data_IF_991270764915
#
_entry.id   IF_991270764915
#
_cell.length_a   1.000
_cell.length_b   1.000
_cell.length_c   1.000
_cell.angle_alpha   90.00
_cell.angle_beta   90.00
_cell.angle_gamma   90.00
#
_symmetry.space_group_name_H-M   'P 1'
#
loop_
_entity.id
_entity.type
_entity.pdbx_description
1 polymer ?
#
# COMPACT_ATOMS: atom_id res chain seq x y z
N UNK A 1 3.47 36.72 60.45
CA UNK A 1 4.14 36.69 59.37
C UNK A 1 4.80 34.60 58.88
N UNK A 2 3.52 34.48 58.49
CA UNK A 2 4.09 33.16 58.34
C UNK A 2 4.65 32.54 57.04
N UNK A 3 5.82 31.93 56.91
CA UNK A 3 6.37 31.45 55.76
C UNK A 3 6.36 30.02 55.42
N UNK A 4 5.30 30.21 54.20
CA UNK A 4 5.02 28.82 53.84
C UNK A 4 5.90 28.48 52.61
N UNK A 5 6.44 27.46 53.02
CA UNK A 5 7.38 26.60 51.82
C UNK A 5 6.86 25.54 51.14
N UNK A 6 7.09 25.66 49.65
CA UNK A 6 5.80 24.83 48.40
C UNK A 6 7.29 23.59 48.92
N UNK A 7 7.11 22.46 48.33
CA UNK A 7 7.70 21.77 48.41
C UNK A 7 7.28 21.39 46.57
N UNK A 8 8.04 21.56 45.48
CA UNK A 8 7.72 20.54 44.47
C UNK A 8 8.37 19.67 44.08
N UNK A 9 7.34 18.59 44.61
CA UNK A 9 8.11 17.12 44.31
C UNK A 9 8.14 17.15 42.58
N UNK A 10 9.06 16.97 41.97
CA UNK A 10 9.03 16.74 40.54
C UNK A 10 9.12 15.20 41.04
N UNK A 11 8.26 14.42 40.78
CA UNK A 11 8.14 12.79 40.34
C UNK A 11 8.40 12.31 38.92
N UNK A 12 9.34 12.59 38.39
CA UNK A 12 9.88 11.92 37.13
C UNK A 12 8.59 10.72 36.69
N UNK A 13 8.42 11.09 35.83
CA UNK A 13 7.15 9.97 35.04
C UNK A 13 7.91 9.70 33.76
N UNK A 14 8.65 7.86 34.28
CA UNK A 14 9.13 7.37 32.81
C UNK A 14 8.14 6.90 32.68
N UNK A 15 7.60 7.66 31.43
CA UNK A 15 7.25 7.11 30.55
C UNK A 15 8.10 5.33 29.80
N UNK A 16 7.05 4.50 29.62
CA UNK A 16 7.72 3.20 29.36
C UNK A 16 7.96 3.72 27.98
N UNK A 17 9.22 2.83 26.99
CA UNK A 17 8.71 3.08 25.97
C UNK A 17 8.14 2.44 25.33
N UNK A 18 7.27 2.94 24.23
CA UNK A 18 5.72 2.69 23.83
C UNK A 18 6.61 1.96 22.81
N UNK A 19 6.39 0.50 23.12
CA UNK A 19 6.80 -0.54 22.24
C UNK A 19 5.69 -0.35 20.98
N UNK A 20 6.44 0.74 19.70
CA UNK A 20 5.57 0.78 18.78
C UNK A 20 5.12 -0.46 18.49
N UNK A 21 4.09 -1.51 18.44
CA UNK A 21 3.77 -2.87 17.81
C UNK A 21 3.27 -2.81 16.20
N UNK A 22 5.00 -2.40 15.54
CA UNK A 22 4.41 -2.23 14.09
C UNK A 22 4.86 -4.18 13.72
N UNK A 23 4.19 -5.13 13.35
CA UNK A 23 4.26 -6.07 12.52
C UNK A 23 5.84 -6.04 11.56
N UNK A 24 6.02 -6.40 11.50
CA UNK A 24 7.04 -6.45 10.17
C UNK A 24 6.58 -6.41 9.01
N UNK A 25 7.05 -5.27 8.40
CA UNK A 25 5.95 -4.87 6.96
C UNK A 25 6.22 -5.65 5.83
N UNK A 26 5.35 -6.09 5.10
CA UNK A 26 4.88 -6.88 4.05
C UNK A 26 4.34 -6.71 3.22
N UNK A 27 4.79 -7.53 1.92
CA UNK A 27 3.30 -7.02 0.65
C UNK A 27 3.62 -8.54 -0.10
N UNK A 28 2.04 -8.72 -0.12
CA UNK A 28 1.52 -9.92 -0.97
C UNK A 28 0.92 -9.74 -2.15
N UNK A 29 0.40 -10.84 -2.94
CA UNK A 29 -0.31 -10.54 -4.07
C UNK A 29 -1.28 -11.56 -3.63
N UNK A 30 -2.72 -10.95 -3.48
CA UNK A 30 -3.90 -11.76 -3.01
C UNK A 30 -5.21 -11.99 -4.36
N UNK A 31 -5.32 -13.00 -4.93
CA UNK A 31 -4.84 -14.03 -4.32
C UNK A 31 -3.13 -15.06 -4.67
N UNK A 32 -2.65 -15.24 -3.97
CA UNK A 32 -0.76 -15.80 -4.54
C UNK A 32 -1.25 -16.75 -4.88
N UNK A 33 -2.29 -17.72 -5.44
CA UNK A 33 -2.26 -18.24 -6.55
C UNK A 33 -3.83 -18.51 -6.96
N UNK A 34 -4.10 -18.90 -7.90
CA UNK A 34 -5.94 -19.21 -8.27
C UNK A 34 -5.84 -20.10 -9.76
N UNK A 35 -7.22 -20.96 -9.77
CA UNK A 35 -7.32 -22.18 -10.56
C UNK A 35 -8.17 -21.29 -11.51
N UNK A 36 -8.46 -21.68 -12.75
CA UNK A 36 -8.89 -20.87 -13.47
C UNK A 36 -9.65 -21.59 -14.89
N UNK A 37 -10.39 -21.46 -15.80
CA UNK A 37 -10.41 -21.61 -17.29
C UNK A 37 -10.05 -20.34 -17.94
N UNK A 38 -9.75 -21.43 -19.21
CA UNK A 38 -8.85 -20.15 -20.07
C UNK A 38 -10.33 -19.34 -20.31
N UNK A 39 -10.09 -17.85 -20.61
CA UNK A 39 -10.79 -17.00 -21.86
C UNK A 39 -11.49 -16.53 -19.57
N UNK A 40 -11.49 -16.88 -18.99
CA UNK A 40 -12.04 -16.10 -17.78
C UNK A 40 -11.11 -15.10 -17.01
N UNK A 41 -11.61 -13.95 -17.00
CA UNK A 41 -10.61 -12.95 -15.81
C UNK A 41 -10.58 -13.55 -14.30
N UNK A 42 -9.81 -12.47 -13.68
CA UNK A 42 -9.81 -12.86 -12.23
C UNK A 42 -8.72 -11.24 -11.88
N UNK A 43 -9.14 -10.78 -10.64
CA UNK A 43 -8.42 -9.52 -9.71
C UNK A 43 -6.93 -10.40 -9.05
N UNK A 44 -6.41 -9.45 -9.17
CA UNK A 44 -4.94 -10.12 -8.12
C UNK A 44 -4.70 -8.21 -7.42
N UNK A 45 -4.81 -8.73 -6.19
CA UNK A 45 -4.30 -7.21 -5.57
C UNK A 45 -3.47 -7.12 -4.91
N UNK A 46 -3.07 -6.07 -4.88
CA UNK A 46 -1.11 -5.69 -3.88
C UNK A 46 -1.84 -5.75 -2.62
N UNK A 47 -1.34 -6.55 -1.94
CA UNK A 47 -1.69 -6.14 -0.25
C UNK A 47 -0.40 -6.01 0.19
N UNK A 48 -0.21 -4.65 1.28
CA UNK A 48 0.21 -4.08 2.05
C UNK A 48 0.20 -4.57 3.68
N UNK A 49 1.24 -4.68 4.39
CA UNK A 49 1.05 -4.96 5.52
C UNK A 49 2.00 -4.15 6.87
N UNK A 50 1.22 -4.21 7.99
CA UNK A 50 2.30 -3.47 9.01
C UNK A 50 3.28 -2.00 8.67
N UNK A 51 2.72 -1.88 7.27
CA UNK A 51 3.73 -0.55 6.56
C UNK A 51 3.37 0.59 7.48
N UNK A 52 4.75 1.47 7.95
CA UNK A 52 4.77 3.00 8.34
C UNK A 52 3.57 3.87 7.77
N UNK A 53 3.49 5.24 8.12
CA UNK A 53 3.32 6.05 7.04
C UNK A 53 3.95 6.61 5.99
N UNK A 54 3.24 5.87 5.09
CA UNK A 54 4.30 6.37 3.58
C UNK A 54 3.35 7.87 2.77
N UNK A 55 3.81 8.06 1.46
CA UNK A 55 3.74 9.61 1.07
C UNK A 55 3.28 8.93 -0.24
N UNK A 56 3.37 7.62 -1.11
CA UNK A 56 3.59 7.17 -2.12
C UNK A 56 4.66 5.59 -2.30
N UNK A 57 3.96 4.97 -3.64
CA UNK A 57 4.45 3.60 -3.68
C UNK A 57 4.85 3.57 -5.22
N UNK A 58 5.78 3.24 -5.40
CA UNK A 58 5.97 2.54 -7.16
C UNK A 58 6.09 1.20 -7.13
N UNK A 59 5.31 0.70 -8.29
CA UNK A 59 4.92 -0.66 -8.35
C UNK A 59 5.55 -1.67 -9.47
N UNK A 60 5.99 -2.15 -9.55
CA UNK A 60 6.95 -2.90 -10.82
C UNK A 60 6.49 -4.21 -10.80
N UNK A 61 5.04 -5.12 -11.72
CA UNK A 61 5.13 -6.22 -11.61
C UNK A 61 5.57 -6.72 -12.96
N UNK A 62 5.84 -8.09 -13.64
CA UNK A 62 6.12 -9.04 -14.33
C UNK A 62 5.44 -10.11 -14.40
N UNK A 63 4.44 -10.14 -15.75
CA UNK A 63 3.82 -11.40 -15.97
C UNK A 63 3.79 -12.05 -17.40
N UNK A 64 3.52 -13.35 -17.41
CA UNK A 64 3.89 -14.06 -18.89
C UNK A 64 2.96 -13.46 -19.89
N UNK A 65 3.20 -12.63 -20.70
CA UNK A 65 1.91 -12.56 -21.63
C UNK A 65 1.38 -13.78 -22.55
N UNK A 66 2.91 -14.49 -22.91
CA UNK A 66 1.69 -15.72 -23.52
C UNK A 66 0.48 -16.42 -22.68
N UNK A 67 0.61 -16.25 -21.42
CA UNK A 67 -0.75 -16.88 -20.36
C UNK A 67 -1.38 -15.79 -19.64
N UNK A 68 -1.35 -14.77 -19.87
CA UNK A 68 -1.83 -13.39 -19.19
C UNK A 68 -2.24 -12.46 -20.10
N UNK A 69 -3.12 -11.47 -19.87
CA UNK A 69 -3.28 -10.60 -19.91
C UNK A 69 -4.50 -9.45 -19.37
N UNK A 70 -3.90 -8.55 -19.27
CA UNK A 70 -4.57 -7.59 -18.46
C UNK A 70 -5.56 -6.57 -18.54
N UNK A 71 -6.58 -6.96 -18.36
CA UNK A 71 -8.04 -6.08 -19.04
C UNK A 71 -7.75 -4.88 -18.16
N UNK A 72 -8.15 -4.02 -19.27
CA UNK A 72 -8.43 -2.25 -18.66
C UNK A 72 -9.68 -1.96 -17.81
N UNK A 73 -8.99 -1.29 -17.08
CA UNK A 73 -10.16 -0.91 -15.80
C UNK A 73 -10.42 0.44 -15.67
N UNK A 74 -10.25 1.31 -16.43
CA UNK A 74 -10.99 2.25 -16.92
C UNK A 74 -10.91 2.63 -18.86
N UNK A 75 -12.00 2.36 -19.39
CA UNK A 75 -12.43 2.44 -20.92
C UNK A 75 -12.47 4.14 -21.17
N UNK A 76 -12.29 4.86 -20.31
CA UNK A 76 -12.17 6.84 -20.64
C UNK A 76 -10.75 6.91 -21.10
N UNK A 77 -9.94 6.33 -20.09
CA UNK A 77 -8.10 7.13 -20.25
C UNK A 77 -7.78 5.99 -21.43
N UNK A 78 -6.67 6.41 -22.30
CA UNK A 78 -6.07 6.14 -23.26
C UNK A 78 -5.10 4.81 -22.62
N UNK A 79 -5.09 3.87 -23.32
CA UNK A 79 -4.17 2.64 -23.15
C UNK A 79 -4.77 1.58 -22.16
N UNK A 80 -4.07 1.02 -21.21
CA UNK A 80 -4.53 -0.44 -20.21
C UNK A 80 -3.76 0.20 -18.71
N UNK A 81 -4.88 0.36 -18.06
CA UNK A 81 -4.94 0.90 -16.80
C UNK A 81 -5.44 -0.08 -15.53
N UNK A 82 -4.29 0.00 -14.45
CA UNK A 82 -4.98 -0.95 -13.11
C UNK A 82 -5.94 -0.21 -12.38
N UNK A 83 -6.80 -0.71 -11.67
CA UNK A 83 -7.68 0.06 -10.60
C UNK A 83 -6.99 0.43 -9.06
N UNK A 84 -6.49 1.87 -8.91
CA UNK A 84 -6.02 2.37 -7.69
C UNK A 84 -6.80 1.68 -6.74
N UNK A 85 -5.98 0.89 -5.67
CA UNK A 85 -6.37 0.40 -4.18
C UNK A 85 -6.91 1.78 -3.04
N UNK A 86 -6.65 1.40 -2.19
CA UNK A 86 -7.08 2.49 -0.89
C UNK A 86 -6.51 2.67 0.15
N UNK A 87 -4.83 1.95 0.02
CA UNK A 87 -3.99 1.79 0.67
C UNK A 87 -2.88 3.47 0.56
N UNK A 88 -3.33 4.46 -0.34
CA UNK A 88 -3.07 5.79 -0.19
C UNK A 88 -4.17 6.79 0.03
N UNK A 89 -4.51 8.01 0.59
CA UNK A 89 -5.19 8.58 0.63
C UNK A 89 -6.00 9.05 -1.22
N UNK A 90 -7.06 9.12 -1.55
CA UNK A 90 -7.17 9.33 -2.65
C UNK A 90 -7.66 10.92 -2.43
N UNK A 91 -8.10 11.77 -1.86
CA UNK A 91 -7.88 13.67 -1.98
C UNK A 91 -6.48 13.87 -1.97
N UNK A 92 -5.50 13.63 -1.16
CA UNK A 92 -4.31 14.04 -1.12
C UNK A 92 -3.04 13.24 -1.63
N UNK A 93 -3.28 12.39 -2.76
CA UNK A 93 -1.67 11.38 -3.62
C UNK A 93 -2.62 11.33 -4.86
N UNK A 94 -1.63 11.51 -5.87
CA UNK A 94 -1.75 12.16 -7.34
C UNK A 94 -0.88 10.56 -7.89
N UNK A 95 -1.47 9.94 -8.88
CA UNK A 95 -0.95 9.13 -9.76
C UNK A 95 -0.03 9.49 -10.59
N UNK A 96 0.83 9.61 -10.54
CA UNK A 96 1.79 10.21 -11.75
C UNK A 96 2.08 8.99 -12.88
N UNK A 97 2.15 7.56 -13.03
CA UNK A 97 2.29 6.39 -13.45
C UNK A 97 1.13 5.29 -13.46
N UNK A 98 0.45 5.23 -14.35
CA UNK A 98 -0.61 4.15 -14.39
C UNK A 98 0.00 3.30 -15.86
N UNK A 99 0.66 2.22 -16.31
CA UNK A 99 0.86 2.16 -17.67
C UNK A 99 0.97 0.31 -17.72
N UNK A 100 0.30 -0.46 -18.39
CA UNK A 100 0.88 -1.64 -18.86
C UNK A 100 0.94 -1.65 -19.99
N UNK A 101 1.61 -2.89 -20.18
CA UNK A 101 2.28 -3.17 -21.47
C UNK A 101 1.59 -4.38 -21.44
N UNK A 102 1.00 -5.05 -22.61
CA UNK A 102 0.54 -6.49 -22.31
C UNK A 102 2.21 -7.24 -23.30
N UNK A 103 3.25 -6.72 -23.12
CA UNK A 103 4.31 -7.30 -23.28
C UNK A 103 4.84 -7.97 -21.99
N UNK A 104 4.39 -7.97 -21.18
CA UNK A 104 4.90 -8.63 -19.42
C UNK A 104 5.39 -7.78 -19.01
N UNK A 105 4.71 -6.11 -18.74
CA UNK A 105 4.94 -4.97 -17.89
C UNK A 105 4.09 -4.64 -16.86
N UNK A 106 4.14 -3.82 -16.03
CA UNK A 106 3.55 -2.76 -15.17
C UNK A 106 4.22 -2.10 -14.45
N UNK A 107 3.74 -0.99 -14.88
CA UNK A 107 4.77 0.45 -13.79
C UNK A 107 3.50 0.79 -13.35
N UNK A 108 3.71 1.57 -12.26
CA UNK A 108 2.54 1.97 -11.54
C UNK A 108 3.50 3.02 -9.93
N UNK A 109 3.24 4.23 -10.05
CA UNK A 109 3.58 5.37 -9.20
C UNK A 109 2.37 6.62 -9.00
#
# INVERSE_FOLDING_TARGET
MVLLTFFVFFWGVILPPQKVQGGTPSMELQPSQSIMSVGKSFTVEVHVKDIPKVYGADIRLNFDPAVHEVVDMDPVKDGIQFQRGDFLNSTTSYELQNSVSNDGKLDYA
#
